data_IF_514560007485
#
_entry.id   IF_514560007485
#
_cell.length_a   1.000
_cell.length_b   1.000
_cell.length_c   1.000
_cell.angle_alpha   90.00
_cell.angle_beta   90.00
_cell.angle_gamma   90.00
#
_symmetry.space_group_name_H-M   'P 1'
#
loop_
_entity.id
_entity.type
_entity.pdbx_description
1 polymer ?
#
# COMPACT_ATOMS: atom_id res chain seq x y z
N UNK A 1 -23.03 -2.80 -36.23
CA UNK A 1 -23.38 -2.58 -36.93
C UNK A 1 -22.93 -0.65 -36.17
N UNK A 2 -21.66 -0.42 -36.53
CA UNK A 2 -21.40 0.48 -37.47
C UNK A 2 -21.85 1.49 -37.37
N UNK A 3 -21.36 2.88 -37.39
CA UNK A 3 -20.75 3.95 -37.68
C UNK A 3 -19.92 5.06 -36.86
N UNK A 4 -18.78 4.81 -37.77
CA UNK A 4 -17.68 5.70 -37.53
C UNK A 4 -17.42 7.26 -36.61
N UNK A 5 -16.32 8.13 -37.00
CA UNK A 5 -14.87 8.11 -37.14
C UNK A 5 -14.51 9.75 -36.59
N UNK A 6 -13.06 9.58 -37.11
CA UNK A 6 -12.15 10.46 -37.63
C UNK A 6 -12.29 11.68 -36.78
N UNK A 7 -10.38 11.92 -36.12
CA UNK A 7 -10.36 13.34 -35.94
C UNK A 7 -8.98 13.41 -36.23
N UNK A 8 -8.30 13.30 -37.44
CA UNK A 8 -6.57 13.68 -37.94
C UNK A 8 -6.25 14.96 -37.39
N UNK A 9 -4.98 14.99 -37.33
CA UNK A 9 -4.18 16.06 -36.64
C UNK A 9 -3.06 16.51 -37.36
N UNK A 10 -2.30 16.11 -38.40
CA UNK A 10 -1.16 16.32 -38.92
C UNK A 10 -0.50 17.58 -38.36
N UNK A 11 0.97 17.07 -37.91
CA UNK A 11 1.83 18.35 -37.67
C UNK A 11 2.61 17.99 -38.67
N UNK A 12 3.56 18.09 -39.79
CA UNK A 12 4.27 17.84 -40.09
C UNK A 12 5.37 19.12 -39.53
N UNK A 13 6.77 18.27 -39.23
CA UNK A 13 7.72 18.91 -38.45
C UNK A 13 8.96 19.47 -39.55
N UNK A 14 9.01 20.26 -39.37
CA UNK A 14 10.60 20.73 -41.03
C UNK A 14 11.55 19.89 -40.08
N UNK A 15 12.55 19.25 -40.99
CA UNK A 15 13.68 19.72 -40.46
C UNK A 15 14.42 20.99 -41.04
N UNK A 16 14.90 21.07 -39.59
CA UNK A 16 15.84 22.50 -40.09
C UNK A 16 16.83 22.10 -39.14
N UNK A 17 17.96 21.69 -40.60
CA UNK A 17 19.44 21.50 -40.48
C UNK A 17 19.98 22.69 -39.75
N UNK A 18 20.30 22.28 -38.36
CA UNK A 18 21.41 22.67 -37.42
C UNK A 18 22.46 23.21 -38.00
N UNK A 19 23.11 23.71 -38.72
CA UNK A 19 24.39 23.93 -39.35
C UNK A 19 24.83 25.81 -38.18
N UNK A 20 25.57 25.25 -37.11
CA UNK A 20 26.10 26.42 -36.11
C UNK A 20 26.66 25.90 -35.32
N UNK A 21 27.17 26.55 -34.26
CA UNK A 21 28.08 25.84 -33.24
C UNK A 21 27.92 26.05 -31.61
N UNK A 22 28.31 24.65 -31.24
CA UNK A 22 28.26 23.92 -29.99
C UNK A 22 28.93 24.40 -28.84
N UNK A 23 29.44 25.87 -28.87
CA UNK A 23 30.06 26.41 -27.56
C UNK A 23 29.53 27.20 -26.78
N UNK A 24 28.11 27.37 -26.70
CA UNK A 24 27.83 28.57 -26.38
C UNK A 24 26.56 28.06 -25.20
N UNK A 25 25.91 26.83 -25.20
CA UNK A 25 25.11 26.68 -24.46
C UNK A 25 25.38 25.01 -23.34
N UNK A 26 26.05 24.87 -23.23
CA UNK A 26 26.72 23.47 -22.58
C UNK A 26 27.22 24.08 -21.31
N UNK A 27 27.84 25.36 -21.17
CA UNK A 27 28.22 26.15 -20.01
C UNK A 27 27.04 26.38 -18.46
N UNK A 28 25.87 26.47 -18.86
CA UNK A 28 24.88 27.13 -17.80
C UNK A 28 24.02 26.01 -17.34
N UNK A 29 24.36 24.52 -17.65
CA UNK A 29 23.12 23.53 -16.84
C UNK A 29 24.49 22.52 -15.94
N UNK A 30 25.32 22.62 -16.75
CA UNK A 30 26.71 21.69 -15.79
C UNK A 30 26.80 22.47 -13.79
N UNK A 31 25.90 23.82 -13.55
CA UNK A 31 26.41 24.04 -12.07
C UNK A 31 25.12 23.50 -11.10
N UNK A 32 24.16 23.17 -11.58
CA UNK A 32 23.60 22.62 -10.82
C UNK A 32 23.23 21.25 -10.23
N UNK A 33 24.39 20.23 -10.73
CA UNK A 33 24.45 18.81 -10.95
C UNK A 33 25.77 18.23 -10.04
N UNK A 34 26.39 19.37 -9.53
CA UNK A 34 27.86 18.62 -8.50
C UNK A 34 27.58 18.33 -6.89
N UNK A 35 26.79 19.08 -6.33
CA UNK A 35 26.48 19.19 -4.98
C UNK A 35 26.44 17.69 -4.24
N UNK A 36 25.96 16.60 -4.60
CA UNK A 36 25.36 15.49 -3.76
C UNK A 36 25.64 14.59 -4.09
N UNK A 37 26.74 13.98 -4.38
CA UNK A 37 27.40 12.28 -4.50
C UNK A 37 28.97 12.27 -3.54
N UNK A 38 29.01 12.64 -2.64
CA UNK A 38 30.22 11.93 -2.48
C UNK A 38 29.95 10.60 -1.67
N UNK A 39 30.17 9.45 -2.39
CA UNK A 39 29.77 8.05 -1.58
C UNK A 39 30.85 6.94 -2.66
N UNK A 40 32.28 6.60 -1.91
CA UNK A 40 33.25 5.74 -2.33
C UNK A 40 32.19 4.26 -3.18
N UNK A 41 32.36 3.73 -4.06
CA UNK A 41 31.94 2.36 -4.14
C UNK A 41 32.90 1.46 -4.78
N UNK A 42 33.91 1.04 -4.42
CA UNK A 42 34.68 -0.18 -5.30
C UNK A 42 34.11 -1.31 -5.27
N UNK A 43 34.70 -2.01 -6.29
CA UNK A 43 34.11 -3.41 -7.46
C UNK A 43 35.39 -4.21 -6.92
N UNK A 44 34.64 -5.94 -6.42
CA UNK A 44 35.88 -6.93 -6.69
C UNK A 44 35.56 -7.50 -8.08
N UNK A 45 36.23 -8.12 -8.69
CA UNK A 45 36.27 -8.82 -9.67
C UNK A 45 36.38 -10.47 -9.32
N UNK A 46 35.48 -11.20 -9.84
CA UNK A 46 35.50 -12.41 -9.71
C UNK A 46 35.39 -13.39 -10.73
N UNK A 47 36.31 -13.90 -11.29
CA UNK A 47 36.01 -14.60 -12.88
C UNK A 47 35.47 -15.83 -12.14
N UNK A 48 34.46 -16.75 -13.08
CA UNK A 48 34.72 -18.32 -13.46
C UNK A 48 33.34 -18.20 -14.51
N UNK A 49 33.14 -19.86 -15.65
CA UNK A 49 34.12 -19.49 -17.27
C UNK A 49 32.76 -20.44 -18.22
N UNK A 50 33.32 -19.99 -19.09
CA UNK A 50 32.26 -20.52 -20.25
C UNK A 50 31.20 -21.41 -20.49
N UNK A 51 29.92 -21.75 -21.21
CA UNK A 51 29.59 -22.30 -21.40
C UNK A 51 28.63 -22.48 -22.27
N UNK A 52 29.19 -22.79 -23.70
CA UNK A 52 28.48 -23.01 -24.95
C UNK A 52 27.03 -23.54 -24.69
N UNK A 53 26.06 -22.80 -25.82
CA UNK A 53 25.09 -23.99 -26.46
C UNK A 53 24.72 -23.21 -27.42
N UNK A 54 24.91 -24.04 -28.78
CA UNK A 54 24.55 -23.14 -29.85
C UNK A 54 23.05 -23.22 -30.70
N UNK A 55 22.86 -22.21 -31.16
CA UNK A 55 21.80 -21.61 -31.65
C UNK A 55 21.42 -21.84 -33.08
N UNK A 56 20.68 -22.41 -34.09
CA UNK A 56 20.43 -22.80 -35.77
C UNK A 56 20.21 -21.48 -36.33
N UNK A 57 21.25 -21.46 -37.49
CA UNK A 57 21.26 -20.50 -37.94
C UNK A 57 20.59 -20.32 -38.87
N UNK A 58 19.11 -19.68 -39.23
CA UNK A 58 18.46 -19.39 -40.10
C UNK A 58 18.99 -18.77 -41.01
N UNK A 59 18.76 -19.12 -42.44
CA UNK A 59 19.34 -18.60 -43.56
C UNK A 59 18.14 -17.56 -44.59
N UNK A 60 17.94 -16.52 -43.82
CA UNK A 60 16.87 -15.50 -44.68
C UNK A 60 17.50 -14.59 -43.72
N UNK A 61 17.88 -13.66 -44.25
CA UNK A 61 17.72 -11.87 -43.24
C UNK A 61 19.01 -11.30 -44.10
N UNK A 62 18.69 -10.78 -45.48
CA UNK A 62 19.29 -10.26 -46.36
C UNK A 62 19.11 -9.21 -46.22
N UNK A 63 19.47 -7.84 -46.18
CA UNK A 63 18.95 -6.21 -45.84
C UNK A 63 18.37 -5.47 -45.12
N UNK A 64 18.85 -5.17 -44.13
CA UNK A 64 17.69 -3.99 -43.74
C UNK A 64 18.40 -3.40 -42.76
N UNK A 65 19.42 -2.48 -42.60
CA UNK A 65 20.61 -1.82 -41.83
C UNK A 65 19.56 -0.47 -41.29
N UNK A 66 19.32 -1.03 -40.14
CA UNK A 66 18.63 0.31 -39.31
C UNK A 66 19.17 0.31 -37.82
N UNK A 67 19.77 1.10 -37.98
CA UNK A 67 20.42 2.26 -36.48
C UNK A 67 19.45 2.92 -36.02
N UNK A 68 18.80 1.44 -35.18
CA UNK A 68 17.91 2.44 -33.86
C UNK A 68 18.59 2.84 -32.90
N UNK A 69 18.53 3.78 -32.59
CA UNK A 69 19.28 4.83 -31.25
C UNK A 69 18.37 4.82 -30.37
N UNK A 70 18.23 4.04 -29.50
CA UNK A 70 17.42 5.10 -27.82
C UNK A 70 18.26 5.29 -27.01
N UNK A 71 18.08 6.43 -26.74
CA UNK A 71 18.62 6.89 -25.16
C UNK A 71 17.95 6.61 -24.29
N UNK A 72 18.16 6.27 -23.09
CA UNK A 72 19.13 7.06 -22.32
C UNK A 72 19.91 6.16 -21.24
N UNK A 73 21.85 5.98 -21.19
CA UNK A 73 22.14 5.91 -19.93
C UNK A 73 23.93 6.62 -20.40
N UNK A 74 24.09 7.59 -20.75
CA UNK A 74 24.97 8.21 -21.31
C UNK A 74 25.78 8.63 -19.78
N UNK A 75 26.63 8.50 -19.36
CA UNK A 75 27.54 8.91 -18.79
C UNK A 75 28.79 9.24 -19.75
N UNK A 76 28.92 10.84 -19.93
CA UNK A 76 29.97 11.57 -20.96
C UNK A 76 30.84 12.47 -20.70
N UNK A 77 32.38 11.67 -20.18
CA UNK A 77 33.67 12.60 -20.13
C UNK A 77 33.92 13.04 -21.43
N UNK A 78 33.48 15.00 -21.51
CA UNK A 78 34.08 14.81 -22.40
C UNK A 78 35.49 15.13 -22.70
N UNK A 79 36.93 14.52 -23.51
CA UNK A 79 37.61 15.13 -23.28
C UNK A 79 37.41 15.45 -25.35
N UNK A 80 38.53 16.94 -25.30
CA UNK A 80 38.41 17.53 -26.50
C UNK A 80 39.37 16.99 -27.09
N UNK A 81 38.85 16.59 -28.23
CA UNK A 81 40.01 16.07 -29.83
C UNK A 81 39.99 14.28 -29.29
N UNK A 82 39.27 13.53 -28.61
CA UNK A 82 38.74 12.17 -28.52
C UNK A 82 37.53 11.67 -28.90
N UNK A 83 37.56 10.85 -29.82
CA UNK A 83 36.41 9.74 -29.95
C UNK A 83 36.29 9.04 -28.84
N UNK A 84 35.11 9.50 -28.39
CA UNK A 84 34.23 9.13 -27.56
C UNK A 84 33.84 7.75 -27.90
N UNK A 85 34.40 6.18 -26.98
CA UNK A 85 34.12 5.61 -28.04
C UNK A 85 33.24 4.54 -26.29
N UNK A 86 31.53 4.60 -27.06
CA UNK A 86 30.67 4.26 -26.13
C UNK A 86 30.95 3.13 -26.16
N UNK A 87 31.40 1.72 -24.97
CA UNK A 87 31.63 0.65 -24.56
C UNK A 87 29.78 0.19 -24.43
N UNK A 88 28.83 -0.49 -25.37
CA UNK A 88 27.89 -1.35 -24.78
C UNK A 88 28.22 -2.70 -24.09
N UNK A 89 27.78 -2.64 -22.86
CA UNK A 89 27.39 -3.90 -22.01
C UNK A 89 26.25 -4.63 -22.42
N UNK A 90 26.23 -5.84 -22.83
CA UNK A 90 25.30 -6.52 -23.21
C UNK A 90 24.44 -6.68 -21.74
N UNK A 91 22.91 -6.25 -21.95
CA UNK A 91 21.95 -6.91 -21.11
C UNK A 91 21.85 -8.34 -20.66
N UNK A 92 22.23 -8.68 -19.59
CA UNK A 92 22.41 -10.17 -18.81
C UNK A 92 20.72 -10.55 -18.24
N UNK A 93 20.02 -11.39 -18.87
CA UNK A 93 18.91 -11.44 -17.74
C UNK A 93 19.32 -11.78 -16.21
N UNK A 94 18.77 -11.04 -15.65
CA UNK A 94 19.27 -11.75 -13.50
C UNK A 94 18.44 -13.51 -13.88
N UNK A 95 18.94 -14.02 -12.91
CA UNK A 95 18.53 -15.29 -12.52
C UNK A 95 17.01 -15.28 -12.29
N UNK A 96 16.16 -15.93 -12.79
CA UNK A 96 14.71 -15.45 -12.12
C UNK A 96 14.84 -16.60 -10.62
N UNK A 97 14.61 -15.22 -9.24
CA UNK A 97 14.45 -15.05 -8.41
C UNK A 97 12.90 -14.85 -8.20
N UNK A 98 12.44 -15.39 -6.78
CA UNK A 98 11.29 -14.87 -5.82
C UNK A 98 11.24 -13.30 -5.55
N UNK A 99 10.28 -12.81 -5.70
CA UNK A 99 10.45 -11.74 -5.52
C UNK A 99 10.58 -11.08 -4.48
N UNK A 100 10.29 -11.78 -3.34
CA UNK A 100 10.29 -11.06 -1.84
C UNK A 100 12.16 -11.65 -1.38
N UNK A 101 12.74 -12.50 -1.92
CA UNK A 101 13.81 -13.02 -1.87
C UNK A 101 14.89 -11.89 -2.63
N UNK A 102 14.08 -11.35 -4.12
CA UNK A 102 15.07 -10.41 -4.52
C UNK A 102 14.94 -8.83 -3.69
N UNK A 103 13.82 -8.60 -2.81
CA UNK A 103 13.71 -7.41 -2.49
C UNK A 103 14.19 -7.65 -1.16
N UNK A 104 14.26 -8.72 -0.31
CA UNK A 104 15.20 -8.52 1.15
C UNK A 104 16.99 -8.61 0.30
N UNK A 105 17.29 -9.26 -0.36
CA UNK A 105 18.84 -9.13 -1.05
C UNK A 105 18.86 -7.39 -1.34
N UNK A 106 18.25 -7.07 -1.64
CA UNK A 106 18.73 -5.40 -2.42
C UNK A 106 18.18 -4.44 -0.72
N UNK A 107 17.80 -4.94 0.11
CA UNK A 107 17.61 -4.18 1.44
C UNK A 107 16.23 -3.24 1.14
N UNK A 108 15.44 -3.39 0.03
CA UNK A 108 14.58 -2.05 -0.03
C UNK A 108 13.19 -1.64 0.87
N UNK A 109 13.74 -0.49 1.34
CA UNK A 109 12.45 -0.18 2.54
C UNK A 109 11.17 -0.29 2.03
N UNK A 110 9.96 -0.44 3.23
CA UNK A 110 8.71 -0.71 2.93
C UNK A 110 8.56 1.51 3.03
N UNK A 111 8.06 0.96 1.95
CA UNK A 111 6.93 2.60 2.07
C UNK A 111 6.29 2.53 3.39
N UNK A 112 6.54 3.78 3.62
CA UNK A 112 4.97 4.55 4.84
C UNK A 112 3.39 3.96 4.54
N UNK A 113 2.76 3.32 4.93
CA UNK A 113 1.39 3.03 5.18
C UNK A 113 0.19 3.24 5.64
N UNK A 114 0.42 2.95 7.15
CA UNK A 114 -0.41 3.12 8.47
C UNK A 114 0.53 4.70 8.90
N UNK A 115 0.91 4.96 8.73
CA UNK A 115 1.73 6.42 9.47
C UNK A 115 1.39 7.45 9.01
N UNK A 116 1.06 7.28 7.43
CA UNK A 116 0.58 8.56 6.53
C UNK A 116 -0.63 8.59 5.52
N UNK A 117 -1.10 7.10 5.81
CA UNK A 117 -2.73 7.30 5.53
C UNK A 117 -4.10 7.53 6.23
N UNK A 118 -4.82 9.06 5.36
CA UNK A 118 -5.48 9.61 6.45
C UNK A 118 -6.42 8.64 6.80
N UNK A 119 -6.94 8.95 8.34
CA UNK A 119 -7.95 8.30 8.64
C UNK A 119 -9.65 8.20 8.05
N UNK A 120 -10.43 7.26 7.45
CA UNK A 120 -11.64 7.72 6.95
C UNK A 120 -12.31 7.10 7.50
N UNK A 121 -13.79 7.44 7.93
CA UNK A 121 -15.05 6.91 9.01
C UNK A 121 -14.95 5.38 8.85
N UNK A 122 -14.84 4.61 7.16
CA UNK A 122 -15.39 3.22 7.21
C UNK A 122 -14.32 2.47 7.50
N UNK A 123 -13.29 3.05 7.42
CA UNK A 123 -11.62 2.36 7.30
C UNK A 123 -11.50 2.03 9.32
N UNK A 124 -12.38 3.21 10.12
CA UNK A 124 -11.81 2.97 11.43
C UNK A 124 -13.61 2.36 12.17
N UNK A 125 -14.37 2.50 11.64
CA UNK A 125 -15.40 1.47 11.56
C UNK A 125 -14.89 -0.24 11.73
N UNK A 126 -14.30 -0.37 10.80
CA UNK A 126 -13.55 -1.59 10.25
C UNK A 126 -12.74 -2.16 10.96
N UNK A 127 -11.75 -1.31 11.44
CA UNK A 127 -11.31 -1.69 12.86
C UNK A 127 -11.80 -1.84 13.87
N UNK A 128 -12.83 -0.92 14.52
CA UNK A 128 -13.56 -1.02 15.71
C UNK A 128 -14.22 -2.07 15.20
N UNK A 129 -14.81 -2.61 14.26
CA UNK A 129 -15.72 -3.68 14.46
C UNK A 129 -14.61 -5.36 14.83
N UNK A 130 -12.96 -5.42 14.74
CA UNK A 130 -12.51 -6.22 14.79
C UNK A 130 -12.29 -5.78 16.66
N UNK A 131 -11.64 -4.83 16.79
CA UNK A 131 -11.72 -4.38 18.65
C UNK A 131 -12.88 -5.33 19.48
N UNK A 132 -14.12 -4.78 18.90
CA UNK A 132 -15.15 -4.80 19.60
C UNK A 132 -15.64 -6.22 19.88
N UNK A 133 -15.47 -7.14 18.30
CA UNK A 133 -15.52 -8.26 18.31
C UNK A 133 -14.81 -9.23 19.34
N UNK A 134 -13.29 -8.91 19.36
CA UNK A 134 -12.11 -9.95 19.94
C UNK A 134 -12.42 -8.97 21.69
N UNK A 135 -12.91 -8.00 22.04
CA UNK A 135 -13.85 -7.94 23.50
C UNK A 135 -14.85 -8.65 23.88
N UNK A 136 -15.90 -8.95 23.14
CA UNK A 136 -17.03 -9.92 23.06
C UNK A 136 -16.44 -10.98 23.15
N UNK A 137 -15.86 -11.54 22.32
CA UNK A 137 -15.69 -12.79 22.78
C UNK A 137 -14.74 -13.29 23.80
N UNK A 138 -13.64 -12.15 24.65
CA UNK A 138 -12.99 -12.48 25.93
C UNK A 138 -14.07 -12.35 26.65
N UNK A 139 -15.17 -11.53 26.76
CA UNK A 139 -16.16 -11.17 27.57
C UNK A 139 -17.06 -12.70 28.17
N UNK A 140 -17.21 -13.51 26.35
CA UNK A 140 -17.55 -14.56 26.50
C UNK A 140 -17.06 -15.58 27.28
N UNK A 141 -15.44 -15.72 26.61
CA UNK A 141 -14.29 -16.63 27.13
C UNK A 141 -14.14 -16.51 28.83
N UNK A 142 -14.39 -15.00 29.05
CA UNK A 142 -14.18 -14.91 30.93
C UNK A 142 -15.25 -15.31 31.54
N UNK A 143 -16.40 -15.40 31.00
CA UNK A 143 -18.05 -15.72 31.64
C UNK A 143 -18.02 -17.34 31.68
N UNK A 144 -17.43 -18.15 30.67
CA UNK A 144 -17.57 -19.41 30.86
C UNK A 144 -16.43 -19.97 31.48
N UNK A 145 -15.22 -19.43 31.59
CA UNK A 145 -13.87 -19.85 32.75
C UNK A 145 -14.58 -19.41 33.83
N UNK A 146 -15.14 -18.20 33.94
CA UNK A 146 -15.86 -18.09 35.17
C UNK A 146 -16.95 -18.74 35.88
N UNK A 147 -17.72 -19.46 35.34
CA UNK A 147 -18.31 -20.23 35.63
C UNK A 147 -17.94 -21.88 35.67
N UNK A 148 -16.60 -21.67 35.35
CA UNK A 148 -16.24 -23.43 35.03
C UNK A 148 -15.45 -23.54 36.14
N UNK A 149 -14.33 -22.43 36.84
CA UNK A 149 -13.10 -22.30 37.63
C UNK A 149 -13.93 -21.65 39.05
N UNK A 150 -14.62 -20.79 39.14
CA UNK A 150 -15.42 -20.45 40.40
C UNK A 150 -16.34 -21.33 40.96
N UNK A 151 -15.93 -21.91 42.30
CA UNK A 151 -16.52 -22.57 42.94
C UNK A 151 -18.47 -21.97 43.83
N UNK A 152 -18.60 -20.52 43.62
CA UNK A 152 -19.75 -20.14 44.20
C UNK A 152 -20.21 -19.37 42.86
N UNK A 153 -21.75 -19.60 42.90
CA UNK A 153 -22.74 -18.71 42.16
C UNK A 153 -22.08 -17.65 41.95
N UNK A 154 -23.33 -16.86 40.83
CA UNK A 154 -22.99 -15.85 40.19
C UNK A 154 -23.52 -14.56 41.38
N UNK A 155 -24.58 -15.07 42.49
CA UNK A 155 -25.18 -13.81 43.54
C UNK A 155 -24.28 -13.94 44.36
N UNK A 156 -23.07 -14.43 44.91
CA UNK A 156 -22.16 -13.79 45.72
C UNK A 156 -20.74 -13.04 45.05
N UNK A 157 -21.04 -13.19 43.81
CA UNK A 157 -19.85 -12.30 43.18
C UNK A 157 -21.16 -10.38 42.79
N UNK A 158 -22.11 -10.83 42.65
CA UNK A 158 -23.41 -9.59 42.47
C UNK A 158 -23.18 -9.01 43.69
N UNK A 159 -23.52 -9.53 45.06
CA UNK A 159 -23.28 -9.17 46.55
C UNK A 159 -21.91 -8.43 46.80
N UNK A 160 -20.58 -9.09 46.13
CA UNK A 160 -19.44 -8.26 46.23
C UNK A 160 -19.25 -7.36 45.85
N UNK A 161 -20.18 -6.85 44.17
CA UNK A 161 -19.77 -5.55 43.70
C UNK A 161 -20.93 -4.82 44.19
N UNK A 162 -21.88 -5.19 45.04
CA UNK A 162 -23.27 -4.16 45.67
C UNK A 162 -22.29 -3.82 46.61
N UNK A 163 -21.58 -4.66 47.33
CA UNK A 163 -20.79 -4.32 49.21
C UNK A 163 -19.82 -2.98 48.82
N UNK A 164 -19.01 -3.15 47.51
CA UNK A 164 -18.14 -2.28 46.96
C UNK A 164 -19.04 -0.16 46.97
N UNK A 165 -19.88 -0.45 47.13
CA UNK A 165 -21.16 0.80 47.27
C UNK A 165 -20.57 2.07 46.17
N UNK A 166 -20.58 1.36 44.66
CA UNK A 166 -20.04 2.31 43.78
C UNK A 166 -21.18 3.54 43.67
N UNK A 167 -20.99 4.67 43.35
CA UNK A 167 -21.86 6.00 43.31
C UNK A 167 -22.69 5.36 41.69
N UNK A 168 -23.79 6.35 41.61
CA UNK A 168 -24.59 6.08 41.08
C UNK A 168 -24.06 6.72 39.61
N UNK A 169 -23.27 7.24 39.05
CA UNK A 169 -22.20 8.15 38.31
C UNK A 169 -21.74 6.65 37.63
N UNK A 170 -20.84 6.42 38.56
CA UNK A 170 -19.91 5.20 38.20
C UNK A 170 -20.28 3.76 37.74
N UNK A 171 -21.33 3.27 38.09
CA UNK A 171 -22.12 2.22 37.92
C UNK A 171 -22.76 2.53 36.46
N UNK A 172 -23.06 4.08 36.13
CA UNK A 172 -23.50 4.16 34.83
C UNK A 172 -22.40 4.43 33.61
N UNK A 173 -21.50 4.82 34.01
CA UNK A 173 -20.31 4.47 33.08
C UNK A 173 -19.58 3.27 32.76
N UNK A 174 -19.85 2.46 33.49
CA UNK A 174 -19.66 1.06 33.61
C UNK A 174 -20.67 0.09 32.63
N UNK A 175 -21.32 0.45 32.92
CA UNK A 175 -22.75 0.17 32.01
C UNK A 175 -22.66 0.23 30.92
N UNK A 176 -22.23 1.50 30.35
CA UNK A 176 -21.89 2.09 29.09
C UNK A 176 -20.69 1.56 28.16
N UNK A 177 -19.30 1.48 29.07
CA UNK A 177 -18.34 0.46 29.06
C UNK A 177 -18.43 -0.71 28.47
N UNK A 178 -19.20 -1.26 29.11
CA UNK A 178 -19.45 -2.91 29.08
C UNK A 178 -20.62 -2.93 27.79
N UNK A 179 -21.76 -1.59 27.53
CA UNK A 179 -21.97 -2.19 26.78
C UNK A 179 -22.21 -1.94 25.10
N UNK A 180 -21.46 -0.79 25.42
CA UNK A 180 -21.20 -0.07 23.95
C UNK A 180 -19.99 -1.37 22.96
N UNK A 181 -19.52 -1.91 23.47
CA UNK A 181 -18.57 -3.24 22.62
C UNK A 181 -19.82 -3.90 21.66
N UNK A 182 -20.82 -4.50 22.19
CA UNK A 182 -21.92 -5.22 22.31
C UNK A 182 -22.51 -4.36 21.07
N UNK A 183 -23.14 -3.15 21.30
CA UNK A 183 -24.11 -2.45 20.59
C UNK A 183 -23.60 -2.07 19.53
N UNK A 184 -22.18 -1.28 19.54
CA UNK A 184 -21.67 -0.94 18.13
C UNK A 184 -21.22 -2.36 17.05
N UNK A 185 -20.89 -3.46 17.96
CA UNK A 185 -20.03 -4.95 17.12
C UNK A 185 -21.58 -5.05 16.30
N UNK A 186 -22.76 -5.29 17.15
CA UNK A 186 -24.35 -5.60 16.56
C UNK A 186 -24.83 -4.62 15.48
N UNK A 187 -24.74 -3.47 15.49
CA UNK A 187 -25.12 -2.11 14.25
C UNK A 187 -24.62 -2.67 12.62
N UNK A 188 -22.91 -2.16 13.64
CA UNK A 188 -22.22 -2.34 11.93
C UNK A 188 -21.71 -3.79 11.62
N UNK A 189 -21.86 -5.03 12.35
CA UNK A 189 -22.19 -5.99 12.05
C UNK A 189 -23.45 -6.31 10.99
N UNK A 190 -24.62 -6.10 11.65
CA UNK A 190 -25.41 -5.79 10.07
C UNK A 190 -25.58 -5.06 8.98
N UNK A 191 -24.53 -3.98 8.93
CA UNK A 191 -23.85 -3.48 7.63
C UNK A 191 -23.12 -4.05 7.25
N UNK A 192 -22.25 -5.04 7.74
CA UNK A 192 -21.53 -6.17 7.20
C UNK A 192 -22.28 -7.16 6.42
N UNK A 193 -23.05 -7.47 7.14
CA UNK A 193 -24.22 -8.55 6.58
C UNK A 193 -24.78 -7.77 5.33
N UNK A 194 -25.24 -6.62 5.31
CA UNK A 194 -25.80 -6.13 4.20
C UNK A 194 -24.44 -6.09 2.85
N UNK A 195 -23.71 -5.84 3.12
CA UNK A 195 -22.15 -5.73 2.12
C UNK A 195 -22.21 -7.38 1.75
N UNK A 196 -22.37 -8.39 2.49
CA UNK A 196 -22.38 -9.89 1.70
C UNK A 196 -23.52 -9.51 0.72
N UNK A 197 -24.72 -8.97 1.05
CA UNK A 197 -25.69 -9.19 0.19
C UNK A 197 -25.65 -8.20 -0.99
N UNK A 198 -24.13 -7.60 -1.50
CA UNK A 198 -23.73 -6.54 -2.63
C UNK A 198 -24.70 -5.67 -2.14
N UNK A 199 -25.08 -5.37 -1.17
CA UNK A 199 -25.79 -3.42 -0.74
C UNK A 199 -24.69 -2.37 -0.20
N UNK A 200 -25.24 -1.55 -0.43
CA UNK A 200 -24.36 -0.06 0.57
C UNK A 200 -22.82 -0.24 -0.13
N UNK A 201 -22.42 -0.77 -1.15
CA UNK A 201 -21.15 -0.62 -1.89
C UNK A 201 -20.69 0.74 -2.84
N UNK A 202 -22.00 1.61 -2.76
CA UNK A 202 -21.40 3.13 -3.68
C UNK A 202 -21.06 3.96 -1.70
N UNK A 203 -20.24 4.82 -2.39
CA UNK A 203 -19.70 5.69 -1.90
C UNK A 203 -20.80 6.77 -0.55
N UNK A 204 -21.63 6.75 -1.01
CA UNK A 204 -22.58 7.64 -0.26
C UNK A 204 -23.34 6.32 0.70
N UNK A 205 -23.62 5.38 -0.05
CA UNK A 205 -24.15 4.29 0.99
C UNK A 205 -22.92 3.71 2.09
N UNK A 206 -21.88 3.50 1.33
CA UNK A 206 -20.89 3.44 2.43
C UNK A 206 -20.40 4.30 4.05
N UNK A 207 -20.84 5.63 3.81
CA UNK A 207 -20.47 6.76 4.64
C UNK A 207 -21.81 6.78 5.32
N UNK A 208 -23.02 6.28 4.85
CA UNK A 208 -24.27 7.04 5.53
C UNK A 208 -24.40 6.03 6.37
N UNK A 209 -24.47 4.45 6.01
CA UNK A 209 -24.35 3.39 7.14
C UNK A 209 -23.21 3.42 7.89
N UNK A 210 -22.46 3.72 8.06
CA UNK A 210 -21.54 4.06 8.83
C UNK A 210 -21.94 4.95 10.29
N UNK A 211 -22.27 5.94 9.50
CA UNK A 211 -22.94 6.90 10.52
C UNK A 211 -23.93 6.07 11.03
N UNK A 212 -24.86 5.69 10.88
CA UNK A 212 -26.40 5.61 10.93
C UNK A 212 -25.76 3.90 12.25
N UNK A 213 -24.95 3.42 11.85
CA UNK A 213 -24.98 2.11 12.68
C UNK A 213 -23.89 2.77 14.11
N UNK A 214 -23.38 4.44 13.76
CA UNK A 214 -22.70 4.50 15.23
C UNK A 214 -23.81 5.39 16.04
N UNK A 215 -24.55 5.72 15.05
CA UNK A 215 -25.64 6.26 16.22
C UNK A 215 -26.53 5.50 16.76
N UNK A 216 -27.07 4.41 15.92
CA UNK A 216 -27.69 3.27 16.58
C UNK A 216 -27.16 2.86 17.86
N UNK A 217 -25.91 2.31 17.84
CA UNK A 217 -25.10 2.16 18.64
C UNK A 217 -25.48 2.96 19.90
N UNK A 218 -24.75 3.97 19.87
CA UNK A 218 -24.86 5.19 20.94
C UNK A 218 -26.09 5.16 21.20
N UNK A 219 -27.03 4.92 20.59
CA UNK A 219 -28.49 5.50 21.53
C UNK A 219 -29.03 4.19 21.94
N UNK A 220 -28.81 3.05 21.42
CA UNK A 220 -28.89 1.72 22.45
C UNK A 220 -27.92 1.49 23.05
N UNK A 221 -27.12 1.84 23.36
CA UNK A 221 -25.84 1.05 24.82
C UNK A 221 -26.36 2.70 25.71
N UNK A 222 -26.89 3.89 25.61
CA UNK A 222 -27.37 4.45 26.29
C UNK A 222 -28.89 4.33 26.71
N UNK A 223 -29.71 4.21 25.84
CA UNK A 223 -30.79 3.16 26.82
C UNK A 223 -30.78 1.81 27.59
N UNK A 224 -29.33 1.12 27.05
CA UNK A 224 -29.18 0.09 28.07
C UNK A 224 -28.54 1.05 29.51
N UNK A 225 -27.87 1.73 29.48
CA UNK A 225 -27.55 1.97 30.41
C UNK A 225 -28.21 2.57 31.71
N UNK A 226 -29.78 3.48 31.06
CA UNK A 226 -30.68 3.87 32.00
C UNK A 226 -31.77 2.69 31.99
N UNK A 227 -32.15 1.52 31.61
CA UNK A 227 -32.24 0.42 32.40
C UNK A 227 -31.47 -0.52 33.02
#
# INVERSE_FOLDING_TARGET
MLILSNFRIARSILFTSCKEDCTGVCARLSRWYSTQLSGKATYVTSTLPQQQTALRKDKNQSRLNYCCISASFLTTSCTHGGKHQIQYKPYVFPPKMDHDHKNMKLKRPMSPHVTIYAPTIPSVTSIMQRITGSILTAYALMMSFGTLFLSNGVETYVCIIQSMNLGTMTIFILKLLVGFPFTFHYFNGMRYAAFNNKKLLDLKGLYSSAKQAIVGGIALDVLFAFL
#
